data_IF_043536634504
#
_entry.id   IF_043536634504
#
_cell.length_a   1.000
_cell.length_b   1.000
_cell.length_c   1.000
_cell.angle_alpha   90.00
_cell.angle_beta   90.00
_cell.angle_gamma   90.00
#
_symmetry.space_group_name_H-M   'P 1'
#
loop_
_entity.id
_entity.type
_entity.pdbx_description
1 polymer ?
#
# COMPACT_ATOMS: atom_id res chain seq x y z
N UNK A 1 -5.77 21.59 24.34
CA UNK A 1 -6.41 20.33 24.19
C UNK A 1 -5.46 19.69 22.61
N UNK A 2 -4.76 18.38 22.74
CA UNK A 2 -4.01 18.44 21.33
C UNK A 2 -5.42 17.54 20.87
N UNK A 3 -5.89 17.83 19.30
CA UNK A 3 -6.34 16.75 18.62
C UNK A 3 -5.72 15.67 18.04
N UNK A 4 -6.70 14.12 18.10
CA UNK A 4 -5.62 13.31 17.64
C UNK A 4 -4.92 13.24 16.25
N UNK A 5 -5.46 13.58 15.62
CA UNK A 5 -4.93 14.40 14.10
C UNK A 5 -3.75 14.87 14.10
N UNK A 6 -3.44 15.72 14.99
CA UNK A 6 -2.47 16.71 15.09
C UNK A 6 -1.32 15.73 15.73
N UNK A 7 -1.35 14.40 16.76
CA UNK A 7 -0.81 14.12 17.18
C UNK A 7 -0.37 12.52 16.48
N UNK A 8 -1.06 11.74 15.38
CA UNK A 8 -0.95 11.24 14.72
C UNK A 8 -0.23 11.39 13.35
N UNK A 9 -0.31 13.07 12.95
CA UNK A 9 0.61 13.98 12.16
C UNK A 9 2.24 14.04 12.32
N UNK A 10 2.20 14.15 13.69
CA UNK A 10 3.80 14.83 14.16
C UNK A 10 4.13 12.74 13.85
N UNK A 11 3.31 12.04 14.93
CA UNK A 11 4.10 10.71 14.90
C UNK A 11 4.72 10.24 13.19
N UNK A 12 3.99 10.87 12.57
CA UNK A 12 4.16 10.46 10.79
C UNK A 12 5.41 11.27 10.37
N UNK A 13 5.95 12.31 11.05
CA UNK A 13 7.23 13.31 10.33
C UNK A 13 8.58 13.14 10.97
N UNK A 14 8.27 12.47 12.40
CA UNK A 14 9.11 11.86 13.72
C UNK A 14 9.64 10.56 12.64
N UNK A 15 8.91 10.15 12.52
CA UNK A 15 8.79 8.47 12.20
C UNK A 15 9.59 8.77 10.88
N UNK A 16 9.23 9.82 9.63
CA UNK A 16 9.82 9.71 8.60
C UNK A 16 11.33 10.21 8.83
N UNK A 17 11.40 11.29 9.56
CA UNK A 17 12.73 11.97 9.97
C UNK A 17 13.85 10.76 10.67
N UNK A 18 13.00 9.81 10.69
CA UNK A 18 14.17 8.33 11.34
C UNK A 18 14.31 7.05 10.68
N UNK A 19 13.86 7.75 9.05
CA UNK A 19 13.85 6.03 8.50
C UNK A 19 15.07 6.34 7.59
N UNK A 20 15.88 7.21 7.61
CA UNK A 20 17.06 7.25 6.49
C UNK A 20 18.25 6.97 7.60
N UNK A 21 18.18 6.70 8.77
CA UNK A 21 19.10 5.95 9.43
C UNK A 21 18.75 4.54 8.94
N UNK A 22 17.90 4.41 8.23
CA UNK A 22 17.59 2.47 7.64
C UNK A 22 18.68 2.41 6.15
N UNK A 23 19.40 3.44 6.19
CA UNK A 23 20.60 3.96 4.68
C UNK A 23 21.85 4.77 5.16
N UNK A 24 21.49 5.09 6.41
CA UNK A 24 22.54 6.05 6.54
C UNK A 24 23.72 5.24 7.71
N UNK A 25 22.99 4.28 8.51
CA UNK A 25 24.13 3.51 9.33
C UNK A 25 24.05 2.37 9.10
N UNK A 26 24.77 1.43 10.06
CA UNK A 26 25.60 -0.36 9.96
C UNK A 26 26.14 -0.15 8.60
N UNK A 27 25.90 -1.39 8.84
CA UNK A 27 27.28 -2.28 7.75
C UNK A 27 26.24 -2.05 5.79
N UNK A 28 24.94 -1.67 5.78
CA UNK A 28 24.74 -0.80 4.72
C UNK A 28 24.57 0.41 4.67
N UNK A 29 25.11 1.15 4.94
CA UNK A 29 25.26 2.47 4.92
C UNK A 29 25.37 2.94 3.45
N UNK A 30 24.84 3.90 2.97
CA UNK A 30 25.13 4.07 1.47
C UNK A 30 26.18 5.83 1.70
N UNK A 31 27.28 5.83 1.05
CA UNK A 31 28.55 6.46 1.03
C UNK A 31 28.27 8.00 0.11
N UNK A 32 27.49 7.63 -1.37
CA UNK A 32 27.57 8.88 -2.00
C UNK A 32 26.15 9.32 -2.09
N UNK A 33 26.42 10.89 -2.85
CA UNK A 33 25.34 11.46 -2.67
C UNK A 33 24.16 11.12 -3.73
N UNK A 34 23.97 10.07 -4.47
CA UNK A 34 23.70 9.45 -5.54
C UNK A 34 22.48 8.49 -5.26
N UNK A 35 23.44 7.45 -4.35
CA UNK A 35 22.60 6.07 -3.09
C UNK A 35 21.64 6.86 -2.41
N UNK A 36 22.39 8.32 -1.74
CA UNK A 36 21.79 8.96 -0.69
C UNK A 36 20.37 9.61 -1.21
N UNK A 37 20.20 10.17 -2.28
CA UNK A 37 19.29 10.82 -2.97
C UNK A 37 18.28 9.44 -3.49
N UNK A 38 18.45 8.09 -4.27
CA UNK A 38 18.15 7.37 -4.27
C UNK A 38 16.78 6.95 -3.24
N UNK A 39 17.76 6.75 -1.84
CA UNK A 39 17.42 6.31 -0.88
C UNK A 39 15.93 7.16 -0.43
N UNK A 40 15.79 8.46 -0.10
CA UNK A 40 15.08 9.76 0.44
C UNK A 40 14.16 9.59 -0.83
N UNK A 41 14.01 9.30 -2.27
CA UNK A 41 13.44 8.57 -3.45
C UNK A 41 12.49 7.17 -2.89
N UNK A 42 13.30 6.49 -2.44
CA UNK A 42 12.12 5.50 -2.00
C UNK A 42 11.23 5.51 -0.95
N UNK A 43 11.57 6.37 0.17
CA UNK A 43 10.81 6.89 1.29
C UNK A 43 9.75 7.54 0.72
N UNK A 44 9.91 8.76 -0.04
CA UNK A 44 8.71 8.95 -0.71
C UNK A 44 7.87 8.88 -1.55
N UNK A 45 8.67 7.62 -2.25
CA UNK A 45 7.70 6.40 -3.29
C UNK A 45 6.84 5.74 -2.65
N UNK A 46 7.24 5.48 -1.29
CA UNK A 46 6.81 4.44 -0.51
C UNK A 46 5.54 4.67 0.58
N UNK A 47 6.10 6.43 1.35
CA UNK A 47 4.82 7.22 1.30
C UNK A 47 3.83 7.18 0.73
N UNK A 48 3.81 7.89 -0.36
CA UNK A 48 3.05 8.11 -1.54
C UNK A 48 1.99 7.13 -1.58
N UNK A 49 2.22 5.75 -2.00
CA UNK A 49 1.54 4.78 -1.85
C UNK A 49 1.06 4.45 -0.10
N UNK A 50 1.74 4.82 0.69
CA UNK A 50 0.87 4.74 1.88
C UNK A 50 -0.69 5.46 2.06
N UNK A 51 -0.67 7.19 1.72
CA UNK A 51 -1.23 7.65 1.39
C UNK A 51 -2.19 7.32 0.04
N UNK A 52 -1.98 6.82 -1.11
CA UNK A 52 -2.85 6.34 -1.65
C UNK A 52 -3.65 5.15 -1.02
N UNK A 53 -3.09 4.29 -0.81
CA UNK A 53 -3.74 2.96 -0.03
C UNK A 53 -4.72 3.11 1.43
N UNK A 54 -4.25 4.19 2.35
CA UNK A 54 -4.78 4.04 3.19
C UNK A 54 -5.36 5.63 4.10
N UNK A 55 -4.70 6.65 3.53
CA UNK A 55 -4.99 7.84 3.36
C UNK A 55 -6.54 8.59 2.80
N UNK A 56 -6.26 8.41 1.55
CA UNK A 56 -7.41 8.50 0.77
C UNK A 56 -8.78 7.86 0.40
N UNK A 57 -8.70 6.19 0.51
CA UNK A 57 -9.78 5.53 0.52
C UNK A 57 -10.87 6.00 1.41
N UNK A 58 -12.04 5.54 1.30
CA UNK A 58 -12.95 5.70 2.40
C UNK A 58 -13.07 4.22 2.72
N UNK A 59 -12.66 3.72 4.22
CA UNK A 59 -13.16 2.62 4.59
C UNK A 59 -14.87 1.54 4.51
N UNK A 60 -15.16 2.81 4.44
CA UNK A 60 -16.78 2.26 4.18
C UNK A 60 -16.89 1.65 2.87
N UNK A 61 -16.42 2.36 1.60
CA UNK A 61 -16.28 2.01 0.73
C UNK A 61 -14.87 1.77 -0.56
N UNK A 62 -14.19 0.65 -0.05
CA UNK A 62 -13.01 0.55 -0.21
C UNK A 62 -12.71 -0.41 -1.89
N UNK A 63 -11.94 0.75 -2.29
CA UNK A 63 -11.26 0.69 -3.98
C UNK A 63 -10.00 0.15 -3.91
N UNK A 64 -10.08 -0.07 -5.70
CA UNK A 64 -8.76 -0.90 -5.86
C UNK A 64 -7.51 0.42 -6.57
N UNK A 65 -6.96 0.31 -5.50
CA UNK A 65 -5.68 1.78 -6.05
C UNK A 65 -4.71 1.17 -6.49
N UNK A 66 -4.02 2.16 -7.54
CA UNK A 66 -3.49 1.13 -8.62
C UNK A 66 -1.66 1.84 -7.97
N UNK A 67 -1.01 0.64 -7.63
CA UNK A 67 0.54 1.09 -7.12
C UNK A 67 1.78 0.70 -7.92
N UNK A 68 1.91 -0.11 -8.10
CA UNK A 68 3.00 -0.16 -9.41
C UNK A 68 2.17 -0.59 -10.69
N UNK A 69 2.34 0.41 -11.42
CA UNK A 69 1.96 -0.01 -12.97
C UNK A 69 2.85 0.70 -14.14
N UNK A 70 3.34 0.21 -15.51
CA UNK A 70 4.41 0.43 -16.71
C UNK A 70 4.48 1.87 -16.67
N UNK A 71 3.20 2.45 -16.53
CA UNK A 71 3.31 4.28 -16.59
C UNK A 71 3.00 5.04 -15.35
N UNK A 72 3.05 4.21 -14.36
CA UNK A 72 2.99 5.11 -12.52
C UNK A 72 4.30 4.64 -12.44
N UNK A 73 5.31 5.96 -13.24
CA UNK A 73 6.86 5.95 -12.62
C UNK A 73 7.21 6.70 -11.09
N UNK A 74 6.41 7.02 -10.22
CA UNK A 74 6.46 8.02 -9.40
C UNK A 74 6.22 7.23 -8.11
N UNK A 75 5.83 6.10 -8.08
CA UNK A 75 5.21 4.92 -7.06
C UNK A 75 6.08 3.63 -7.12
N UNK A 76 6.97 3.68 -7.98
CA UNK A 76 7.88 2.36 -7.96
C UNK A 76 8.49 1.64 -6.53
N UNK A 77 7.80 0.72 -6.02
CA UNK A 77 8.01 0.29 -4.80
C UNK A 77 8.40 -1.10 -4.86
N UNK A 78 9.25 -1.65 -4.04
CA UNK A 78 9.43 -3.31 -3.57
C UNK A 78 9.59 -3.97 -4.52
N UNK A 79 10.21 -3.61 -5.79
CA UNK A 79 11.05 -4.38 -6.68
C UNK A 79 9.96 -4.53 -7.91
N UNK A 80 9.26 -3.71 -8.73
CA UNK A 80 8.11 -3.49 -9.45
C UNK A 80 8.61 -4.16 -10.72
N UNK A 81 7.18 -5.39 -11.37
CA UNK A 81 7.64 -5.83 -12.54
C UNK A 81 7.37 -4.90 -13.39
N UNK A 82 8.33 -4.18 -14.02
CA UNK A 82 7.51 -3.28 -14.92
C UNK A 82 6.22 -3.14 -16.07
N UNK A 83 6.35 -4.82 -16.34
CA UNK A 83 5.57 -4.23 -16.91
C UNK A 83 3.82 -5.55 -16.86
N UNK A 84 3.92 -5.06 -15.62
CA UNK A 84 2.54 -5.81 -14.82
C UNK A 84 1.49 -4.09 -13.57
N UNK A 85 0.24 -4.70 -13.79
CA UNK A 85 -0.53 -4.06 -12.89
C UNK A 85 -0.42 -4.59 -12.35
N UNK A 86 -0.11 -3.81 -10.66
CA UNK A 86 -0.41 -4.35 -9.29
C UNK A 86 -1.88 -3.59 -8.66
N UNK A 87 -2.51 -3.83 -8.30
CA UNK A 87 -3.81 -3.02 -7.67
C UNK A 87 -3.77 -3.26 -6.15
N UNK A 88 -4.09 -2.61 -5.15
CA UNK A 88 -4.51 -3.58 -3.54
C UNK A 88 -5.68 -2.21 -3.15
N UNK A 89 -6.12 -3.33 -2.53
CA UNK A 89 -7.15 -3.12 -1.74
C UNK A 89 -7.81 -2.98 -0.61
N UNK A 90 -7.10 -2.23 0.77
CA UNK A 90 -7.31 -2.67 1.94
C UNK A 90 -8.87 -2.94 2.31
N UNK A 91 -8.99 -3.72 3.15
CA UNK A 91 -10.35 -4.53 3.22
C UNK A 91 -10.81 -4.42 4.87
N UNK A 92 -11.85 -4.05 5.79
CA UNK A 92 -12.44 -4.28 6.54
C UNK A 92 -12.52 -5.90 7.09
N UNK A 93 -11.68 -6.52 8.03
CA UNK A 93 -12.01 -7.97 7.71
C UNK A 93 -12.69 -8.77 8.37
N UNK A 94 -13.75 -7.96 9.09
CA UNK A 94 -14.53 -8.23 9.93
C UNK A 94 -16.21 -8.19 8.59
N UNK A 95 -16.11 -7.85 7.73
CA UNK A 95 -16.89 -7.78 6.62
C UNK A 95 -17.06 -8.83 5.75
N UNK A 96 -17.92 -9.02 4.71
CA UNK A 96 -17.85 -9.56 3.56
C UNK A 96 -17.68 -9.06 2.46
N UNK A 97 -16.47 -8.17 0.51
CA UNK A 97 -15.71 -9.50 -0.17
C UNK A 97 -15.59 -9.23 -1.80
N UNK A 98 -16.78 -9.27 -2.37
CA UNK A 98 -16.87 -9.32 -3.76
C UNK A 98 -16.60 -8.29 -5.08
N UNK A 99 -15.59 -9.01 -5.38
CA UNK A 99 -14.44 -8.47 -6.53
C UNK A 99 -15.25 -8.93 -7.63
N UNK A 100 -14.97 -8.15 -8.31
CA UNK A 100 -15.83 -8.51 -10.06
C UNK A 100 -15.48 -6.77 -11.16
N UNK A 101 -15.14 -7.85 -12.11
CA UNK A 101 -14.26 -7.03 -12.98
C UNK A 101 -13.66 -7.98 -14.38
N UNK A 102 -13.63 -7.76 -15.45
CA UNK A 102 -12.22 -8.22 -16.48
C UNK A 102 -10.83 -8.21 -16.45
N UNK A 103 -10.12 -9.27 -16.83
CA UNK A 103 -8.82 -9.02 -16.81
C UNK A 103 -8.30 -8.81 -18.38
N UNK A 104 -9.45 -8.88 -19.00
CA UNK A 104 -8.83 -8.44 -20.77
C UNK A 104 -8.35 -9.51 -21.22
N UNK A 105 -7.12 -9.61 -22.21
CA UNK A 105 -6.73 -9.87 -22.84
C UNK A 105 -5.04 -10.84 -22.10
N UNK A 106 -5.01 -9.75 -20.78
CA UNK A 106 -3.82 -10.46 -19.81
C UNK A 106 -3.43 -11.90 -19.81
N UNK A 107 -2.41 -12.35 -19.94
CA UNK A 107 -1.70 -14.01 -20.38
C UNK A 107 -2.15 -13.90 -18.48
N UNK A 108 -1.70 -13.69 -17.91
CA UNK A 108 -1.71 -14.44 -16.15
C UNK A 108 -2.74 -13.23 -15.16
N UNK A 109 -3.32 -13.82 -14.35
CA UNK A 109 -4.49 -12.91 -13.51
C UNK A 109 -4.35 -13.86 -12.02
N UNK A 110 -4.03 -13.49 -10.89
CA UNK A 110 -3.94 -13.52 -9.58
C UNK A 110 -4.84 -12.64 -8.88
N UNK A 111 -5.26 -12.83 -7.48
CA UNK A 111 -6.00 -12.03 -6.82
C UNK A 111 -5.00 -12.66 -5.32
N UNK A 112 -4.71 -12.24 -4.70
CA UNK A 112 -3.94 -12.41 -2.90
C UNK A 112 -4.19 -11.98 -2.09
N UNK A 113 -4.66 -12.49 -1.03
CA UNK A 113 -5.36 -11.90 0.21
C UNK A 113 -4.55 -11.85 1.46
N UNK A 114 -3.36 -11.08 1.74
CA UNK A 114 -2.74 -10.60 2.71
C UNK A 114 -3.02 -10.52 4.16
N UNK A 115 -3.10 -10.71 5.14
CA UNK A 115 -3.23 -10.07 6.32
C UNK A 115 -2.21 -9.44 7.25
N UNK A 116 -2.33 -8.06 7.65
CA UNK A 116 -1.14 -7.60 8.21
C UNK A 116 -0.19 -8.16 9.41
N UNK A 117 1.00 -8.77 9.11
CA UNK A 117 1.62 -9.02 10.17
C UNK A 117 1.45 -7.79 11.31
N UNK A 118 1.07 -8.58 12.78
CA UNK A 118 0.89 -7.12 14.12
C UNK A 118 2.58 -7.06 13.84
N UNK A 119 2.58 -5.24 14.32
CA UNK A 119 3.48 -5.02 15.14
C UNK A 119 3.45 -5.68 16.65
N UNK A 120 4.14 -6.23 17.50
CA UNK A 120 4.27 -6.76 18.51
C UNK A 120 4.63 -5.80 19.43
N UNK A 121 3.02 -4.82 20.61
CA UNK A 121 3.47 -3.92 21.26
C UNK A 121 2.20 -4.48 22.52
N UNK A 122 3.22 -4.36 24.00
CA UNK A 122 2.07 -5.31 25.02
C UNK A 122 1.04 -4.08 25.48
N UNK A 123 0.22 -5.20 26.74
CA UNK A 123 -0.51 -4.42 27.70
C UNK A 123 -0.91 -3.02 27.67
N UNK A 124 -1.97 -2.16 27.26
CA UNK A 124 -3.45 -2.36 27.14
C UNK A 124 -4.23 -1.56 26.35
N UNK A 125 -5.48 -1.72 26.15
CA UNK A 125 -6.20 -1.44 24.99
C UNK A 125 -6.47 -1.86 23.96
N UNK A 126 -8.16 -1.71 24.03
CA UNK A 126 -8.48 -2.96 22.67
C UNK A 126 -8.06 -2.81 20.91
N UNK A 127 -7.02 -3.70 20.62
CA UNK A 127 -6.60 -3.27 19.19
C UNK A 127 -7.48 -4.14 18.30
N UNK A 128 -7.62 -3.63 17.20
CA UNK A 128 -8.45 -4.40 16.29
C UNK A 128 -7.35 -4.20 15.38
N UNK A 129 -6.66 -4.87 14.68
CA UNK A 129 -5.70 -5.06 13.58
C UNK A 129 -6.95 -5.05 12.56
N UNK A 130 -6.86 -4.37 11.42
CA UNK A 130 -8.29 -4.08 10.35
C UNK A 130 -7.48 -3.49 8.85
N UNK A 131 -6.52 -3.75 8.29
CA UNK A 131 -6.79 -4.53 6.52
C UNK A 131 -6.11 -5.55 6.65
N UNK A 132 -6.96 -6.20 6.30
CA UNK A 132 -6.50 -7.48 4.74
C UNK A 132 -6.38 -7.17 3.64
N UNK A 133 -4.98 -6.82 3.75
CA UNK A 133 -4.76 -6.33 1.76
C UNK A 133 -5.09 -7.06 0.34
N UNK A 134 -6.07 -6.61 -0.08
CA UNK A 134 -6.37 -7.57 -1.64
C UNK A 134 -5.35 -7.17 -2.76
N UNK A 135 -4.72 -7.73 -3.11
CA UNK A 135 -3.96 -7.76 -4.45
C UNK A 135 -4.78 -7.95 -5.66
N UNK A 136 -4.44 -7.19 -6.77
CA UNK A 136 -4.55 -8.22 -8.01
C UNK A 136 -3.48 -7.93 -9.31
N UNK A 137 -3.11 -9.15 -9.57
CA UNK A 137 -1.11 -8.60 -10.41
C UNK A 137 -1.90 -9.42 -11.65
N UNK A 138 -1.60 -8.64 -12.73
CA UNK A 138 -1.59 -8.92 -14.12
C UNK A 138 -0.19 -8.83 -15.35
N UNK A 139 0.20 -8.96 -16.29
CA UNK A 139 0.64 -8.49 -17.00
C UNK A 139 -0.22 -7.34 -17.86
N UNK A 140 0.39 -6.53 -18.84
CA UNK A 140 0.11 -5.49 -19.72
C UNK A 140 -1.07 -5.78 -20.60
N UNK A 141 -2.50 -5.75 -20.44
CA UNK A 141 -3.39 -5.96 -21.59
C UNK A 141 -3.63 -4.96 -22.32
N UNK A 142 -3.61 -5.39 -23.48
CA UNK A 142 -4.08 -4.20 -24.61
C UNK A 142 -6.06 -3.84 -24.54
N UNK A 143 -6.38 -4.29 -23.86
CA UNK A 143 -8.06 -3.60 -23.73
C UNK A 143 -8.09 -3.15 -21.71
N UNK A 144 -8.69 -2.19 -21.58
CA UNK A 144 -8.90 -1.40 -20.11
C UNK A 144 -9.30 -2.65 -19.49
N UNK A 145 -8.64 -3.52 -18.44
CA UNK A 145 -9.30 -4.10 -17.46
C UNK A 145 -9.74 -3.01 -16.52
N UNK A 146 -11.33 -3.43 -15.97
CA UNK A 146 -12.03 -2.37 -15.16
C UNK A 146 -12.37 -3.83 -13.90
N UNK A 147 -12.32 -3.27 -11.78
CA UNK A 147 -12.06 -3.79 -11.43
C UNK A 147 -13.45 -3.48 -10.11
N UNK A 148 -14.58 -3.12 -9.91
CA UNK A 148 -15.35 -2.70 -9.29
C UNK A 148 -15.49 -3.78 -8.13
N UNK A 149 -15.91 -3.29 -7.21
CA UNK A 149 -16.02 -4.13 -5.30
C UNK A 149 -17.14 -3.67 -4.93
N UNK A 150 -17.79 -4.10 -4.12
CA UNK A 150 -19.50 -4.00 -3.90
C UNK A 150 -19.39 -4.33 -2.57
N UNK A 151 -19.99 -3.92 -1.43
CA UNK A 151 -20.44 -4.71 -0.13
C UNK A 151 -21.54 -5.71 -0.56
N UNK A 152 -21.46 -6.81 -0.12
CA UNK A 152 -22.60 -8.24 0.07
C UNK A 152 -23.47 -7.60 1.12
N UNK A 153 -25.28 -7.39 1.11
CA UNK A 153 -25.86 -7.36 1.76
C UNK A 153 -25.64 -8.63 2.89
N UNK A 154 -26.00 -8.98 4.21
CA UNK A 154 -26.03 -9.47 5.32
C UNK A 154 -26.90 -10.87 4.79
N UNK A 155 -26.67 -12.27 5.01
CA UNK A 155 -27.77 -12.85 5.06
C UNK A 155 -29.06 -12.65 5.33
#
# INVERSE_FOLDING_TARGET
>A
MTHESTTAWRELLDTLGALDGGFLEGDRAVTDDRHLADGYRMLAATLGVAFDAYLFPEPGRPQFVAVNTPFRRDRRWGGDNTDAYYLMCPVDPARRYRISGNKGDSAYFSVTAYNEPRPARGRTGSSRSSATVISISMPTATSPSSWVRRPMPPC
#
